data_IF_876980483027
#
_entry.id   IF_876980483027
#
_cell.length_a   1.000
_cell.length_b   1.000
_cell.length_c   1.000
_cell.angle_alpha   90.00
_cell.angle_beta   90.00
_cell.angle_gamma   90.00
#
_symmetry.space_group_name_H-M   'P 1'
#
loop_
_entity.id
_entity.type
_entity.pdbx_description
1 polymer ?
#
# COMPACT_ATOMS: atom_id res chain seq x y z
N UNK A 1 21.44 0.92 -14.69
CA UNK A 1 23.07 1.06 -14.02
C UNK A 1 22.27 1.90 -12.99
N UNK A 2 22.71 1.01 -11.94
CA UNK A 2 21.91 1.58 -10.51
C UNK A 2 22.56 1.51 -9.71
N UNK A 3 22.95 3.13 -8.93
CA UNK A 3 24.03 3.15 -8.10
C UNK A 3 23.96 3.04 -7.25
N UNK A 4 25.13 2.13 -6.26
CA UNK A 4 24.88 1.71 -5.07
C UNK A 4 24.58 2.91 -3.82
N UNK A 5 23.96 3.36 -3.02
CA UNK A 5 23.79 4.21 -2.39
C UNK A 5 24.49 3.37 -1.03
N UNK A 6 25.51 4.11 -0.14
CA UNK A 6 26.04 3.25 1.07
C UNK A 6 24.90 4.09 2.01
N UNK A 7 24.73 3.79 3.32
CA UNK A 7 23.93 3.84 4.39
C UNK A 7 24.44 3.13 5.70
N UNK A 8 24.46 4.36 6.96
CA UNK A 8 25.14 3.37 8.51
C UNK A 8 24.50 2.76 8.79
N UNK A 9 25.44 2.05 9.57
CA UNK A 9 25.68 0.50 10.60
C UNK A 9 24.39 0.40 11.01
N UNK A 10 23.41 0.66 11.43
CA UNK A 10 22.31 0.15 12.31
C UNK A 10 20.94 0.56 11.35
N UNK A 11 20.90 0.67 10.07
CA UNK A 11 19.39 0.18 9.20
C UNK A 11 19.49 -0.41 8.11
N UNK A 12 20.27 -1.72 7.88
CA UNK A 12 20.42 -1.99 7.14
C UNK A 12 19.45 -2.98 6.57
N UNK A 13 18.21 -3.38 7.41
CA UNK A 13 16.76 -4.03 6.95
C UNK A 13 15.82 -2.94 5.76
N UNK A 14 15.60 -2.12 6.31
CA UNK A 14 14.79 -1.35 6.07
C UNK A 14 15.11 -0.09 4.63
N UNK A 15 15.78 0.42 4.40
CA UNK A 15 16.59 1.52 3.69
C UNK A 15 15.92 1.11 2.56
N UNK A 16 16.82 -0.31 2.08
CA UNK A 16 16.09 -1.16 0.68
C UNK A 16 15.02 -0.78 0.19
N UNK A 17 14.04 -1.62 1.43
CA UNK A 17 12.27 -1.42 0.87
C UNK A 17 12.17 -0.68 0.31
N UNK A 18 11.79 0.71 1.39
CA UNK A 18 11.76 2.27 1.07
C UNK A 18 12.37 1.90 -0.68
N UNK A 19 13.88 2.23 -1.05
CA UNK A 19 14.50 2.88 -2.24
C UNK A 19 13.69 1.88 -3.61
N UNK A 20 13.56 0.24 -3.26
CA UNK A 20 13.01 -0.38 -4.39
C UNK A 20 11.39 -0.04 -4.46
N UNK A 21 10.58 0.32 -3.47
CA UNK A 21 9.24 0.49 -4.11
C UNK A 21 9.26 1.90 -4.80
N UNK A 22 10.09 2.67 -4.30
CA UNK A 22 10.35 3.97 -4.77
C UNK A 22 10.67 3.84 -6.58
N UNK A 23 11.59 2.82 -6.85
CA UNK A 23 12.38 2.45 -8.14
C UNK A 23 11.54 1.77 -9.01
N UNK A 24 10.09 1.13 -8.19
CA UNK A 24 9.55 0.50 -9.28
C UNK A 24 8.73 1.59 -9.86
N UNK A 25 8.15 2.76 -8.66
CA UNK A 25 7.00 3.89 -9.14
C UNK A 25 7.86 4.72 -10.07
N UNK A 26 9.34 5.50 -9.49
CA UNK A 26 10.43 6.43 -10.53
C UNK A 26 10.44 5.37 -12.25
N UNK A 27 10.82 4.06 -12.55
CA UNK A 27 10.81 3.29 -13.71
C UNK A 27 9.27 3.74 -14.40
N UNK A 28 8.28 3.79 -14.42
CA UNK A 28 6.90 3.60 -14.91
C UNK A 28 6.65 5.21 -15.62
N UNK A 29 7.59 5.51 -16.13
CA UNK A 29 6.97 6.87 -17.12
C UNK A 29 6.29 6.74 -18.18
N UNK A 30 5.59 5.27 -18.12
CA UNK A 30 4.45 5.34 -19.33
C UNK A 30 3.16 4.79 -18.66
N UNK A 31 2.63 6.45 -18.78
CA UNK A 31 0.98 6.05 -18.51
C UNK A 31 0.45 5.81 -19.05
N UNK A 32 -0.62 4.65 -18.17
CA UNK A 32 -1.96 3.91 -18.78
C UNK A 32 -3.04 5.17 -19.24
N UNK A 33 -3.41 4.31 -20.67
CA UNK A 33 -4.36 5.24 -21.23
C UNK A 33 -5.34 5.44 -20.22
N UNK A 34 -6.15 6.46 -20.22
CA UNK A 34 -6.97 7.09 -19.32
C UNK A 34 -8.07 5.49 -19.81
N UNK A 35 -8.40 5.05 -21.10
CA UNK A 35 -9.59 4.12 -21.39
C UNK A 35 -8.64 2.68 -20.93
N UNK A 36 -7.69 2.37 -20.18
CA UNK A 36 -7.22 1.28 -19.55
C UNK A 36 -7.58 1.73 -18.10
N UNK A 37 -8.07 2.54 -17.81
CA UNK A 37 -8.41 3.00 -16.09
C UNK A 37 -9.46 3.02 -16.07
N UNK A 38 -10.84 2.76 -17.00
CA UNK A 38 -12.35 2.55 -16.78
C UNK A 38 -12.41 1.50 -16.41
N UNK A 39 -11.96 0.24 -17.02
CA UNK A 39 -12.45 -1.04 -16.36
C UNK A 39 -12.00 -1.14 -15.28
N UNK A 40 -10.52 -0.68 -14.86
CA UNK A 40 -9.83 -1.14 -13.00
C UNK A 40 -10.79 0.23 -12.43
N UNK A 41 -11.36 0.96 -12.59
CA UNK A 41 -12.31 2.13 -12.05
C UNK A 41 -13.94 1.36 -12.12
N UNK A 42 -14.22 0.80 -12.45
CA UNK A 42 -15.53 -0.15 -12.63
C UNK A 42 -15.30 -1.61 -11.39
N UNK A 43 -13.94 -2.51 -11.59
CA UNK A 43 -13.47 -3.10 -10.87
C UNK A 43 -13.99 -2.93 -9.47
N UNK A 44 -13.17 -1.39 -9.35
CA UNK A 44 -12.83 -1.36 -7.85
C UNK A 44 -14.44 -0.52 -7.08
N UNK A 45 -14.82 0.53 -7.99
CA UNK A 45 -16.23 0.63 -7.47
C UNK A 45 -17.01 -0.80 -6.89
N UNK A 46 -17.14 -1.84 -7.89
CA UNK A 46 -17.93 -2.96 -7.15
C UNK A 46 -17.35 -3.54 -6.54
N UNK A 47 -16.05 -3.61 -6.24
CA UNK A 47 -15.47 -4.38 -4.72
C UNK A 47 -15.47 -3.71 -3.52
N UNK A 48 -15.75 -2.20 -3.93
CA UNK A 48 -15.80 -1.14 -2.26
C UNK A 48 -17.29 -1.15 -2.18
N UNK A 49 -18.04 -1.59 -3.36
CA UNK A 49 -19.67 -1.54 -3.17
C UNK A 49 -20.05 -2.96 -2.08
N UNK A 50 -19.39 -3.74 -2.53
CA UNK A 50 -19.23 -5.45 -1.56
C UNK A 50 -18.43 -5.29 -0.29
N UNK A 51 -17.93 -4.16 -0.15
CA UNK A 51 -16.80 -3.89 1.17
C UNK A 51 -17.69 -3.17 2.09
N UNK A 52 -18.38 -1.87 1.63
CA UNK A 52 -19.14 -1.01 2.30
C UNK A 52 -20.55 -2.11 2.74
N UNK A 53 -21.16 -2.79 2.19
CA UNK A 53 -22.52 -3.80 2.51
C UNK A 53 -21.63 -4.91 3.57
N UNK A 54 -20.64 -5.21 3.31
CA UNK A 54 -20.51 -6.52 4.35
C UNK A 54 -19.76 -6.33 5.48
N UNK A 55 -18.80 -5.04 5.60
CA UNK A 55 -17.69 -5.17 6.69
C UNK A 55 -18.70 -4.38 7.93
N UNK A 56 -17.98 -4.60 9.09
CA UNK A 56 -18.84 -4.24 10.23
C UNK A 56 -18.64 -2.81 10.07
N UNK A 57 -19.72 -1.61 11.03
CA UNK A 57 -20.42 -0.62 10.64
C UNK A 57 -19.28 0.41 11.20
N UNK A 58 -18.26 -0.29 11.73
CA UNK A 58 -17.07 1.07 12.28
C UNK A 58 -15.94 1.02 11.39
N UNK A 59 -15.95 0.54 9.91
CA UNK A 59 -15.37 0.80 8.32
C UNK A 59 -16.28 1.54 7.55
N UNK A 60 -17.41 2.07 7.94
CA UNK A 60 -18.51 2.79 7.11
C UNK A 60 -18.02 4.29 6.99
N UNK A 61 -17.32 5.20 7.40
CA UNK A 61 -17.16 6.00 7.15
C UNK A 61 -15.96 6.37 5.90
N UNK A 62 -15.28 5.33 6.72
CA UNK A 62 -13.65 5.42 6.07
C UNK A 62 -13.85 4.57 4.66
N UNK A 63 -14.95 3.49 4.57
CA UNK A 63 -15.18 2.88 2.83
C UNK A 63 -15.90 4.00 2.24
N UNK A 64 -16.94 4.70 2.99
CA UNK A 64 -17.81 6.01 2.04
C UNK A 64 -16.74 7.11 1.19
N UNK A 65 -15.52 7.37 2.19
CA UNK A 65 -14.95 8.21 1.82
C UNK A 65 -13.98 7.79 0.57
N UNK A 66 -13.56 6.28 0.71
CA UNK A 66 -12.83 5.95 -0.39
C UNK A 66 -13.68 5.96 -1.78
N UNK A 67 -15.12 5.60 -1.65
CA UNK A 67 -16.00 5.03 -2.32
C UNK A 67 -16.32 6.66 -3.29
N UNK A 68 -15.86 7.69 -2.76
CA UNK A 68 -16.11 9.24 -3.17
C UNK A 68 -14.75 9.18 -3.84
N UNK A 69 -13.49 8.92 -3.34
CA UNK A 69 -12.46 9.03 -4.29
C UNK A 69 -11.93 7.98 -5.04
N UNK A 70 -12.11 7.25 -5.39
CA UNK A 70 -12.39 6.38 -6.71
C UNK A 70 -12.00 7.03 -7.77
N UNK A 71 -13.19 7.83 -7.98
CA UNK A 71 -12.83 8.43 -9.46
C UNK A 71 -11.46 8.70 -9.83
N UNK A 72 -11.16 10.21 -8.31
CA UNK A 72 -9.82 10.57 -8.38
C UNK A 72 -8.79 9.95 -8.65
N UNK A 73 -8.70 8.44 -8.09
CA UNK A 73 -7.52 7.85 -7.78
C UNK A 73 -7.29 7.44 -8.97
N UNK A 74 -8.41 6.92 -9.78
CA UNK A 74 -8.06 6.08 -11.21
C UNK A 74 -8.02 7.44 -12.26
N UNK A 75 -7.91 8.34 -12.11
CA UNK A 75 -8.37 9.97 -13.34
C UNK A 75 -7.17 9.99 -14.07
N UNK A 76 -5.58 9.33 -12.96
CA UNK A 76 -4.32 9.76 -13.82
C UNK A 76 -3.92 11.11 -13.04
N UNK A 77 -4.55 11.38 -11.90
CA UNK A 77 -4.27 12.45 -10.87
C UNK A 77 -2.62 11.59 -10.09
N UNK A 78 -2.49 10.47 -9.73
CA UNK A 78 -1.88 9.74 -9.01
C UNK A 78 -0.51 8.65 -10.73
N UNK A 79 0.94 8.48 -10.59
CA UNK A 79 1.08 7.71 -11.10
C UNK A 79 0.69 6.67 -11.17
N UNK A 80 0.13 5.82 -11.83
CA UNK A 80 0.12 4.38 -12.34
C UNK A 80 1.29 3.55 -12.31
N UNK A 81 1.68 2.69 -11.48
CA UNK A 81 2.54 2.14 -10.81
C UNK A 81 2.48 0.23 -10.87
N UNK A 82 3.58 -0.78 -11.18
CA UNK A 82 3.39 -1.88 -11.11
C UNK A 82 3.45 -2.29 -9.63
N UNK A 83 2.57 -2.33 -8.52
CA UNK A 83 2.49 -3.18 -7.59
C UNK A 83 2.15 -4.54 -7.27
N UNK A 84 2.73 -4.89 -6.42
CA UNK A 84 3.65 -6.31 -6.21
C UNK A 84 2.33 -7.50 -5.82
N UNK A 85 0.76 -6.64 -5.67
CA UNK A 85 -0.02 -7.48 -5.19
C UNK A 85 0.56 -8.67 -3.83
N UNK A 86 1.45 -8.94 -3.58
CA UNK A 86 1.81 -9.48 -2.62
C UNK A 86 3.07 -9.47 -1.67
N UNK A 87 3.46 -8.20 -1.33
CA UNK A 87 4.83 -7.72 -0.98
C UNK A 87 4.89 -8.07 0.75
N UNK A 88 5.40 -9.21 0.98
CA UNK A 88 5.62 -9.85 2.22
C UNK A 88 6.88 -9.72 2.64
N UNK A 89 7.65 -10.32 4.08
CA UNK A 89 8.46 -10.31 4.77
C UNK A 89 9.75 -11.29 3.54
N UNK A 90 8.49 -12.61 3.48
CA UNK A 90 8.57 -13.73 2.28
C UNK A 90 8.98 -13.92 1.09
N UNK A 91 8.90 -12.07 0.84
CA UNK A 91 9.17 -11.98 -0.56
C UNK A 91 10.27 -10.86 -0.83
N UNK A 92 11.01 -10.36 0.06
CA UNK A 92 11.95 -9.81 -0.06
C UNK A 92 13.05 -10.85 0.38
N UNK A 93 13.73 -10.70 -0.41
CA UNK A 93 15.34 -10.97 -0.48
C UNK A 93 16.79 -9.97 0.32
N UNK A 94 17.27 -10.66 1.26
CA UNK A 94 17.86 -9.54 2.31
C UNK A 94 19.32 -10.25 1.80
N UNK A 95 20.46 -9.33 1.76
CA UNK A 95 21.65 -9.29 2.12
C UNK A 95 22.11 -10.03 3.68
N UNK A 96 22.42 -10.64 4.26
CA UNK A 96 22.46 -11.06 6.14
C UNK A 96 23.67 -9.77 6.12
N UNK A 97 24.91 -9.67 5.20
CA UNK A 97 26.03 -9.45 5.76
C UNK A 97 25.53 -7.65 5.78
N UNK A 98 24.85 -6.88 5.05
CA UNK A 98 24.68 -5.45 4.63
C UNK A 98 23.52 -5.06 5.07
N UNK A 99 22.44 -5.96 5.22
CA UNK A 99 21.26 -6.18 5.51
C UNK A 99 19.86 -5.66 4.26
N UNK A 100 20.79 -5.07 3.25
CA UNK A 100 20.45 -4.73 1.97
C UNK A 100 19.43 -5.56 0.95
N UNK A 101 18.57 -5.23 0.52
CA UNK A 101 17.62 -6.10 -0.29
C UNK A 101 18.46 -6.13 -1.75
N UNK A 102 18.36 -7.32 -1.79
CA UNK A 102 18.74 -7.97 -3.48
C UNK A 102 17.80 -8.42 -4.06
N UNK A 103 16.80 -8.42 -3.68
CA UNK A 103 15.55 -8.68 -4.53
C UNK A 103 14.00 -8.74 -4.16
N UNK A 104 13.53 -8.45 -4.99
CA UNK A 104 11.64 -8.90 -4.83
C UNK A 104 11.16 -9.65 -5.79
N UNK A 105 10.47 -10.53 -5.00
CA UNK A 105 10.09 -12.31 -5.67
C UNK A 105 8.86 -12.30 -5.84
N UNK A 106 8.02 -13.06 -6.28
CA UNK A 106 6.55 -13.75 -6.53
C UNK A 106 6.09 -12.93 -6.72
N UNK A 107 6.11 -12.02 -8.17
CA UNK A 107 5.22 -11.05 -9.19
C UNK A 107 3.91 -11.64 -9.43
N UNK A 108 3.60 -13.14 -8.99
CA UNK A 108 2.42 -13.81 -10.10
C UNK A 108 0.97 -12.72 -9.75
N UNK A 109 1.04 -12.16 -8.76
CA UNK A 109 -0.21 -10.98 -8.47
C UNK A 109 -0.02 -10.13 -8.93
N UNK A 110 1.23 -9.61 -9.25
CA UNK A 110 1.35 -8.36 -10.16
C UNK A 110 0.98 -7.19 -10.66
N UNK A 111 0.14 -5.76 -10.31
CA UNK A 111 -0.98 -5.46 -11.38
C UNK A 111 -0.60 -3.93 -11.20
N UNK A 112 -0.94 -3.26 -12.32
CA UNK A 112 -0.57 -1.67 -12.68
C UNK A 112 -1.63 -1.07 -11.93
N UNK A 113 -1.89 -0.38 -10.76
CA UNK A 113 -2.50 0.62 -10.43
C UNK A 113 -2.14 1.61 -9.73
N UNK A 114 -2.87 3.04 -9.22
CA UNK A 114 -2.31 3.85 -8.76
C UNK A 114 -1.49 4.03 -7.61
N UNK A 115 -0.81 4.48 -7.46
CA UNK A 115 0.40 4.53 -6.66
C UNK A 115 0.04 4.74 -5.39
N UNK A 116 0.34 4.12 -4.03
CA UNK A 116 -0.75 4.40 -3.02
C UNK A 116 -1.10 2.43 -2.45
N UNK A 117 -1.95 1.64 -3.73
CA UNK A 117 -2.32 1.02 -3.38
C UNK A 117 -1.47 -0.34 -3.18
N UNK A 118 -0.01 -0.19 -2.86
CA UNK A 118 0.65 -1.25 -2.64
C UNK A 118 1.37 -0.57 -1.04
N UNK A 119 0.78 0.69 -0.81
CA UNK A 119 1.34 0.89 0.87
C UNK A 119 1.19 0.45 1.91
N UNK A 120 0.35 -0.52 1.67
CA UNK A 120 0.03 -1.99 2.77
C UNK A 120 1.86 -2.50 3.20
N UNK A 121 2.03 -2.92 2.13
CA UNK A 121 3.43 -3.73 2.20
C UNK A 121 4.18 -3.01 3.27
N UNK A 122 4.25 -1.33 2.97
CA UNK A 122 5.47 -0.55 3.55
C UNK A 122 4.94 -0.54 5.10
N UNK A 123 3.31 -0.61 5.52
CA UNK A 123 2.80 -0.17 6.80
C UNK A 123 3.15 -1.61 7.82
N UNK A 124 3.00 -2.81 7.02
CA UNK A 124 3.67 -4.23 7.56
C UNK A 124 5.28 -3.81 7.64
N UNK A 125 5.50 -3.49 7.47
CA UNK A 125 7.27 -3.24 7.54
C UNK A 125 7.71 -2.24 9.02
N UNK A 126 6.71 -1.56 9.36
CA UNK A 126 6.84 -0.75 10.35
C UNK A 126 6.54 -1.18 11.59
N UNK A 127 5.80 -2.64 11.70
CA UNK A 127 5.50 -3.24 12.53
C UNK A 127 5.46 -4.43 12.51
N UNK A 128 4.65 -4.67 13.46
CA UNK A 128 4.37 -6.64 13.56
C UNK A 128 2.68 -7.04 14.44
N UNK A 129 2.29 -7.78 13.96
CA UNK A 129 0.59 -8.16 14.49
C UNK A 129 1.04 -9.64 15.82
N UNK A 130 0.65 -9.36 16.79
CA UNK A 130 0.18 -10.19 17.90
C UNK A 130 -0.69 -10.75 18.38
N UNK A 131 -0.94 -11.37 19.24
CA UNK A 131 -2.28 -11.65 20.13
C UNK A 131 -3.05 -10.18 20.78
N UNK A 132 -2.26 -9.42 21.43
CA UNK A 132 -2.43 -8.22 21.48
C UNK A 132 -3.20 -7.23 20.58
N UNK A 133 -2.58 -7.24 19.14
CA UNK A 133 -2.82 -6.87 18.28
C UNK A 133 -1.40 -5.73 17.30
N UNK A 134 -1.73 -4.64 16.99
CA UNK A 134 -0.89 -4.02 16.16
C UNK A 134 0.43 -3.14 16.83
N UNK A 135 0.97 -3.46 16.87
CA UNK A 135 2.51 -3.05 17.17
C UNK A 135 3.40 -2.45 16.35
N UNK A 136 3.44 -0.98 16.56
CA UNK A 136 4.68 -0.39 16.06
C UNK A 136 5.80 -0.39 16.42
N UNK A 137 7.32 -0.54 15.51
CA UNK A 137 8.35 -0.91 16.18
C UNK A 137 8.67 0.58 16.10
N UNK A 138 9.85 0.91 17.15
CA UNK A 138 9.72 2.31 18.40
C UNK A 138 10.79 3.12 17.34
N UNK A 139 11.43 2.55 16.39
CA UNK A 139 11.90 3.51 15.15
C UNK A 139 11.22 3.73 14.21
N UNK A 140 9.74 3.75 14.24
CA UNK A 140 9.08 3.87 12.82
C UNK A 140 8.78 5.18 12.16
N UNK A 141 9.23 6.08 13.14
CA UNK A 141 9.10 7.64 12.64
C UNK A 141 9.95 7.74 11.69
N UNK A 142 11.03 7.66 12.39
CA UNK A 142 12.79 7.19 11.35
C UNK A 142 12.28 7.00 10.08
N UNK A 143 11.77 5.29 10.52
CA UNK A 143 11.64 4.97 9.13
C UNK A 143 10.51 5.28 7.74
N UNK A 144 9.74 6.22 8.51
CA UNK A 144 8.53 6.83 7.33
C UNK A 144 9.06 8.04 6.86
N UNK A 145 9.99 9.27 7.54
CA UNK A 145 10.12 10.02 7.36
C UNK A 145 11.15 9.60 6.73
N UNK A 146 12.20 8.59 6.52
CA UNK A 146 13.37 8.07 5.33
C UNK A 146 12.24 7.55 3.92
N UNK A 147 10.95 6.77 4.39
CA UNK A 147 10.53 6.55 2.98
C UNK A 147 10.02 7.84 2.48
N UNK A 148 9.50 8.80 2.85
CA UNK A 148 8.93 9.82 2.12
C UNK A 148 9.83 10.63 1.40
N UNK A 149 10.57 11.12 2.46
CA UNK A 149 12.20 11.65 1.96
C UNK A 149 12.74 11.01 1.04
N UNK A 150 13.38 9.78 0.48
CA UNK A 150 13.65 9.36 -0.52
C UNK A 150 12.77 9.09 -1.61
N UNK A 151 11.67 8.72 -1.33
CA UNK A 151 10.13 8.85 -2.41
C UNK A 151 10.24 9.95 -3.24
N UNK A 152 10.20 11.27 -2.46
CA UNK A 152 10.37 12.64 -3.21
C UNK A 152 11.68 13.10 -3.59
N UNK A 153 12.65 12.62 -3.43
CA UNK A 153 13.73 12.85 -3.59
C UNK A 153 13.99 12.33 -5.28
N UNK A 154 13.70 10.91 -5.38
CA UNK A 154 13.64 10.03 -6.50
C UNK A 154 12.15 10.82 -7.81
N UNK A 155 11.22 10.82 -6.87
CA UNK A 155 9.85 10.63 -7.39
C UNK A 155 9.95 12.26 -8.02
N UNK A 156 10.88 13.28 -8.39
CA UNK A 156 10.56 14.73 -8.41
C UNK A 156 9.96 15.49 -9.36
N UNK A 157 9.40 14.44 -10.31
CA UNK A 157 8.75 14.82 -10.89
C UNK A 157 7.40 14.60 -11.21
N UNK A 158 6.93 13.44 -9.70
CA UNK A 158 5.34 13.20 -9.75
C UNK A 158 5.08 15.02 -8.79
N UNK A 159 3.88 15.44 -10.10
CA UNK A 159 3.30 16.74 -9.44
C UNK A 159 3.31 16.60 -7.64
N UNK A 160 2.35 18.11 -7.01
CA UNK A 160 1.81 17.67 -6.01
C UNK A 160 0.56 16.89 -6.01
N UNK A 161 0.66 15.75 -6.55
CA UNK A 161 -0.30 14.90 -6.12
C UNK A 161 -0.65 14.78 -4.36
N UNK A 162 -1.79 15.28 -4.36
CA UNK A 162 -2.11 15.83 -3.07
C UNK A 162 -1.71 14.07 -2.08
N UNK A 163 -0.83 14.43 -1.16
CA UNK A 163 -0.79 13.48 0.06
C UNK A 163 -1.88 12.67 0.52
N UNK A 164 -3.06 13.71 0.21
CA UNK A 164 -4.37 13.35 0.75
C UNK A 164 -5.21 11.69 -0.35
N UNK A 165 -4.62 12.56 -1.45
CA UNK A 165 -4.78 11.24 -2.69
C UNK A 165 -4.33 9.97 -2.40
N UNK A 166 -2.82 10.03 -2.13
CA UNK A 166 -1.84 8.77 -1.88
C UNK A 166 -2.46 8.44 -0.55
N UNK A 167 -2.77 9.12 0.82
CA UNK A 167 -3.53 8.62 1.84
C UNK A 167 -4.52 7.82 1.17
N UNK A 168 -5.70 8.38 0.58
CA UNK A 168 -6.62 7.43 -0.26
C UNK A 168 -6.68 6.16 -0.84
N UNK A 169 -5.40 6.35 -1.43
CA UNK A 169 -4.75 5.06 -2.34
C UNK A 169 -4.46 3.88 -1.13
N UNK A 170 -3.54 4.20 -0.29
CA UNK A 170 -3.02 3.92 0.90
C UNK A 170 -4.41 2.72 1.58
N UNK A 171 -4.83 3.78 1.94
CA UNK A 171 -6.67 3.17 2.06
C UNK A 171 -7.08 1.96 1.56
N UNK A 172 -7.17 2.29 0.37
CA UNK A 172 -8.26 1.57 -0.44
C UNK A 172 -7.39 0.74 -0.97
N UNK A 173 -5.90 -0.02 -1.00
CA UNK A 173 -5.34 -0.98 -0.68
C UNK A 173 -5.63 -1.68 0.52
N UNK A 174 -5.10 -0.99 1.68
CA UNK A 174 -5.63 -1.65 2.60
C UNK A 174 -6.91 -2.50 3.32
N UNK A 175 -7.80 -1.95 2.13
CA UNK A 175 -9.15 -2.63 2.46
C UNK A 175 -9.05 -3.51 1.55
N UNK A 176 -8.75 -3.74 0.61
CA UNK A 176 -8.56 -4.80 -0.49
C UNK A 176 -7.69 -6.02 0.07
N UNK A 177 -6.96 -5.71 0.67
CA UNK A 177 -5.42 -6.93 1.01
C UNK A 177 -6.60 -7.50 1.66
N UNK A 178 -7.07 -6.75 3.10
CA UNK A 178 -7.57 -7.27 4.53
C UNK A 178 -9.34 -7.41 4.31
N UNK A 179 -9.54 -6.91 3.95
CA UNK A 179 -10.98 -6.96 3.54
C UNK A 179 -11.84 -8.30 2.91
N UNK A 180 -10.53 -9.11 2.08
CA UNK A 180 -11.45 -10.42 1.11
C UNK A 180 -10.60 -11.12 1.58
N UNK A 181 -11.46 -12.26 1.36
CA UNK A 181 -10.81 -13.92 1.50
C UNK A 181 -10.83 -14.29 -0.09
N UNK A 182 -9.73 -14.77 -0.20
CA UNK A 182 -9.25 -15.22 -1.52
C UNK A 182 -8.61 -17.03 -1.21
N UNK A 183 -8.83 -17.60 -2.51
CA UNK A 183 -8.39 -18.40 -3.00
C UNK A 183 -7.62 -18.32 -4.39
N UNK A 184 -6.72 -18.67 -4.35
CA UNK A 184 -5.48 -18.05 -5.29
C UNK A 184 -6.21 -16.94 -5.68
N UNK A 185 -6.24 -16.86 -6.90
CA UNK A 185 -6.24 -15.45 -7.72
C UNK A 185 -7.83 -15.10 -7.51
N UNK A 186 -9.00 -15.72 -6.58
CA UNK A 186 -10.01 -15.92 -6.78
C UNK A 186 -11.05 -15.44 -5.35
N UNK A 187 -11.22 -13.86 -5.55
CA UNK A 187 -12.17 -13.36 -4.38
C UNK A 187 -13.31 -14.53 -4.12
N UNK A 188 -13.29 -14.46 -2.76
CA UNK A 188 -14.29 -15.89 -2.49
C UNK A 188 -15.59 -15.51 -1.99
N UNK A 189 -15.17 -14.01 -0.93
CA UNK A 189 -15.96 -13.49 0.14
C UNK A 189 -15.16 -12.46 0.58
N UNK A 190 -16.09 -11.08 1.42
CA UNK A 190 -15.57 -10.18 2.14
C UNK A 190 -15.54 -11.49 3.61
N UNK A 191 -14.35 -10.76 4.17
CA UNK A 191 -13.98 -10.89 5.66
C UNK A 191 -15.01 -10.58 6.51
N UNK A 192 -15.27 -11.56 7.66
CA UNK A 192 -16.25 -11.50 8.27
C UNK A 192 -15.87 -11.91 9.89
N UNK A 193 -16.69 -12.06 10.91
CA UNK A 193 -15.85 -12.24 12.27
C UNK A 193 -15.30 -13.11 12.63
N UNK A 194 -15.14 -14.13 11.89
CA UNK A 194 -14.57 -15.68 12.11
C UNK A 194 -13.04 -15.26 11.66
N UNK A 195 -12.59 -14.65 10.51
CA UNK A 195 -11.60 -13.85 10.25
C UNK A 195 -10.60 -13.14 10.86
N UNK A 196 -10.38 -13.23 12.28
CA UNK A 196 -10.20 -12.49 13.45
C UNK A 196 -8.73 -12.01 13.07
N UNK A 197 -7.90 -12.51 12.30
CA UNK A 197 -6.53 -11.74 11.65
C UNK A 197 -6.93 -10.93 11.10
N UNK A 198 -7.55 -11.20 9.57
CA UNK A 198 -7.93 -9.79 9.07
C UNK A 198 -8.70 -9.01 9.49
N UNK A 199 -9.36 -9.30 10.18
CA UNK A 199 -10.41 -7.99 11.20
C UNK A 199 -8.98 -7.04 12.13
N UNK A 200 -8.23 -7.90 12.58
CA UNK A 200 -6.83 -7.25 13.51
C UNK A 200 -6.30 -6.29 12.58
N UNK A 201 -6.33 -6.70 11.16
CA UNK A 201 -5.39 -5.58 10.27
C UNK A 201 -6.71 -4.61 10.30
N UNK A 202 -7.25 -4.65 9.57
CA UNK A 202 -8.28 -3.54 9.67
C UNK A 202 -8.75 -2.57 10.82
N UNK A 203 -8.77 -3.17 11.70
CA UNK A 203 -8.96 -2.24 12.94
C UNK A 203 -7.37 -1.36 12.98
N UNK A 204 -6.47 -2.11 12.64
CA UNK A 204 -5.32 -0.98 13.09
C UNK A 204 -5.45 -0.04 12.07
N UNK A 205 -5.60 -0.30 11.04
CA UNK A 205 -5.21 0.54 9.77
C UNK A 205 -6.37 1.68 9.29
N UNK A 206 -8.03 0.69 9.41
CA UNK A 206 -8.95 1.39 8.65
C UNK A 206 -10.06 1.97 9.65
N UNK A 207 -9.99 1.36 10.90
CA UNK A 207 -10.96 1.88 11.72
C UNK A 207 -11.00 3.31 11.84
N UNK A 208 -9.74 3.53 12.14
CA UNK A 208 -9.58 5.12 13.05
C UNK A 208 -9.97 6.48 12.16
N UNK A 209 -10.69 7.00 12.14
CA UNK A 209 -10.13 8.67 11.36
C UNK A 209 -9.00 9.48 11.68
N UNK A 210 -7.99 9.07 11.48
CA UNK A 210 -6.34 9.06 11.24
C UNK A 210 -6.46 10.37 10.60
N UNK A 211 -7.50 10.97 9.67
CA UNK A 211 -7.13 11.86 8.77
C UNK A 211 -7.09 13.35 9.52
N UNK A 212 -6.02 14.42 8.92
CA UNK A 212 -6.24 15.42 9.47
C UNK A 212 -7.38 16.31 9.47
N UNK A 213 -8.62 17.15 10.24
CA UNK A 213 -9.60 17.33 9.72
C UNK A 213 -9.05 18.62 8.30
N UNK A 214 -10.19 18.03 7.34
CA UNK A 214 -10.16 19.06 6.44
C UNK A 214 -10.46 20.90 6.89
N UNK A 215 -9.23 21.33 7.07
CA UNK A 215 -9.54 22.80 7.37
C UNK A 215 -10.17 23.50 6.05
#
# INVERSE_FOLDING_TARGET
EIKSLSLPDSQGIFCPIVVQLCITVASCDKCLNPDDAAPLLAEFRSKFDLLARSLPSRFASNLDRIRKELPSLFSGALPFVLSHGDLCEMNILINSETGNITGIVDWAEARILPFGFSLWGFENVLGYMDSGGWHYYDNRRELEDLFWQTFWGEASHASDVGLELIRAARLAGLFCRYGFIVDGKAVISVVDQSDASSLAYLDAFCAADDWPPTT
#
